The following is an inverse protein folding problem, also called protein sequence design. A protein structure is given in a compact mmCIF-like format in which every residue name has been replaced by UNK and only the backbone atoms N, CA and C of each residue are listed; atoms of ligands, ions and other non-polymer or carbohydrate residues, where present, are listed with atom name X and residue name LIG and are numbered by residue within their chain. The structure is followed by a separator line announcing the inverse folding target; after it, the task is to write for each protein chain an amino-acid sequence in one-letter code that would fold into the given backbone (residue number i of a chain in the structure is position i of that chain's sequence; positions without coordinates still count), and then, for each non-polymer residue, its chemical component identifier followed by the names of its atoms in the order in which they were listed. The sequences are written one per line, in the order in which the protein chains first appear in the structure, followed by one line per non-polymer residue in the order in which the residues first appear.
data_IF_976516144985
#
_entry.id   IF_976516144985
#
_cell.length_a   1.000
_cell.length_b   1.000
_cell.length_c   1.000
_cell.angle_alpha   90.00
_cell.angle_beta   90.00
_cell.angle_gamma   90.00
#
_symmetry.space_group_name_H-M   'P 1'
#
loop_
_entity.id
_entity.type
_entity.pdbx_description
1 polymer ?
#
# COMPACT_ATOMS: atom_id res chain seq x y z
N UNK A 1 -54.73 -31.09 38.80
CA UNK A 1 -53.41 -30.89 40.17
C UNK A 1 -53.30 -29.48 40.34
N UNK A 2 -54.28 -29.29 41.56
CA UNK A 2 -53.33 -27.93 42.38
C UNK A 2 -51.84 -27.76 41.89
N UNK A 3 -51.74 -26.41 42.08
CA UNK A 3 -51.70 -25.44 43.55
C UNK A 3 -51.48 -24.34 43.47
N UNK A 4 -51.63 -22.92 44.01
CA UNK A 4 -51.89 -21.62 44.04
C UNK A 4 -49.95 -21.08 44.68
N UNK A 5 -50.08 -19.67 44.32
CA UNK A 5 -49.72 -19.16 45.70
C UNK A 5 -49.18 -17.88 45.10
N UNK A 6 -50.09 -17.14 45.34
CA UNK A 6 -49.97 -15.40 46.23
C UNK A 6 -48.97 -14.64 45.25
N UNK A 7 -49.55 -12.83 46.21
CA UNK A 7 -49.21 -11.56 46.45
C UNK A 7 -48.20 -11.34 47.18
N UNK A 8 -47.92 -10.20 46.72
CA UNK A 8 -46.97 -9.27 47.79
C UNK A 8 -47.24 -7.39 46.46
N UNK A 9 -48.07 -6.49 46.71
CA UNK A 9 -48.02 -5.90 47.60
C UNK A 9 -46.26 -4.28 47.84
N UNK A 10 -47.10 -3.53 46.85
CA UNK A 10 -47.40 -1.93 47.06
C UNK A 10 -46.07 -1.48 48.14
N UNK A 11 -46.35 -0.76 47.44
CA UNK A 11 -46.09 1.17 48.03
C UNK A 11 -45.08 2.22 46.57
N UNK A 12 -45.85 3.13 46.26
CA UNK A 12 -45.22 4.79 46.48
C UNK A 12 -44.03 4.68 45.57
N UNK A 13 -44.03 5.27 44.72
CA UNK A 13 -43.28 6.37 43.90
C UNK A 13 -43.63 7.07 43.01
N UNK A 14 -43.86 8.33 43.39
CA UNK A 14 -43.91 9.87 42.82
C UNK A 14 -43.70 9.66 41.67
N UNK A 15 -45.07 10.96 41.44
CA UNK A 15 -45.43 11.22 40.03
C UNK A 15 -44.36 12.39 39.05
N UNK A 16 -43.05 12.01 39.15
CA UNK A 16 -42.35 12.58 38.27
C UNK A 16 -41.80 12.22 37.16
N UNK A 17 -41.74 10.97 36.48
CA UNK A 17 -41.43 10.13 35.37
C UNK A 17 -42.17 10.46 33.90
N UNK A 18 -43.72 10.74 34.34
CA UNK A 18 -44.51 10.50 32.94
C UNK A 18 -44.57 11.93 31.74
N UNK A 19 -43.34 12.67 31.74
CA UNK A 19 -43.44 14.19 31.04
C UNK A 19 -41.66 13.84 30.75
N UNK A 20 -41.08 12.82 30.25
CA UNK A 20 -39.73 12.24 29.78
C UNK A 20 -40.67 11.39 28.57
N UNK A 21 -41.46 10.41 29.09
CA UNK A 21 -41.65 8.81 28.30
C UNK A 21 -42.79 9.23 26.94
N UNK A 22 -43.45 10.31 27.60
CA UNK A 22 -44.13 11.22 26.60
C UNK A 22 -43.61 11.89 25.49
N UNK A 23 -42.54 12.45 25.58
CA UNK A 23 -41.41 13.13 24.41
C UNK A 23 -41.06 12.00 23.72
N UNK A 24 -41.17 11.01 24.19
CA UNK A 24 -40.13 9.97 23.09
C UNK A 24 -41.01 8.98 22.03
N UNK A 25 -42.61 8.79 22.66
CA UNK A 25 -43.20 8.35 21.62
C UNK A 25 -44.44 9.17 20.72
N UNK A 26 -44.39 9.85 20.91
CA UNK A 26 -44.76 11.70 19.92
C UNK A 26 -43.89 11.63 18.84
N UNK A 27 -42.25 10.90 18.85
CA UNK A 27 -41.42 11.46 18.10
C UNK A 27 -41.27 10.47 16.98
N UNK A 28 -42.09 9.92 16.53
CA UNK A 28 -42.39 8.40 15.06
C UNK A 28 -43.70 9.02 14.08
N UNK A 29 -44.40 10.22 14.44
CA UNK A 29 -45.41 10.61 13.07
C UNK A 29 -44.92 11.04 11.62
N UNK A 30 -45.72 10.37 10.57
CA UNK A 30 -45.83 10.51 9.46
C UNK A 30 -45.66 12.42 9.00
N UNK A 31 -44.58 13.05 8.04
CA UNK A 31 -44.86 13.91 7.75
C UNK A 31 -43.84 15.38 8.45
N UNK A 32 -43.35 15.13 9.19
CA UNK A 32 -42.83 16.04 10.30
C UNK A 32 -41.35 15.60 9.63
N UNK A 33 -40.32 16.91 9.11
CA UNK A 33 -38.72 17.45 8.91
C UNK A 33 -37.97 17.10 10.55
N UNK A 34 -37.49 16.05 10.46
CA UNK A 34 -36.24 15.85 11.50
C UNK A 34 -34.33 16.33 11.34
N UNK A 35 -34.00 16.79 12.39
CA UNK A 35 -32.81 16.98 12.11
C UNK A 35 -31.62 16.24 13.14
N UNK A 36 -30.87 15.44 12.23
CA UNK A 36 -29.89 14.87 13.09
C UNK A 36 -28.28 15.33 13.47
N UNK A 37 -28.17 15.50 14.84
CA UNK A 37 -27.41 16.70 15.38
C UNK A 37 -26.18 15.45 15.02
N UNK A 38 -25.08 16.58 15.46
CA UNK A 38 -23.85 15.85 15.28
C UNK A 38 -23.23 14.47 16.24
N UNK A 39 -24.12 14.76 17.56
CA UNK A 39 -24.04 13.91 18.27
C UNK A 39 -24.85 12.17 18.10
N UNK A 40 -25.36 12.62 17.13
CA UNK A 40 -26.37 10.95 16.41
C UNK A 40 -27.74 11.57 17.51
N UNK A 41 -28.50 11.91 18.19
CA UNK A 41 -29.17 12.74 18.55
C UNK A 41 -30.32 13.52 17.39
N UNK A 42 -31.56 12.71 17.55
CA UNK A 42 -32.42 13.40 16.49
C UNK A 42 -33.56 14.50 17.34
N UNK A 43 -33.47 15.46 16.76
CA UNK A 43 -34.39 16.80 17.11
C UNK A 43 -35.60 16.95 16.08
N UNK A 44 -36.63 17.50 16.76
CA UNK A 44 -37.84 18.09 15.32
C UNK A 44 -36.89 19.23 14.33
N UNK A 45 -37.21 19.52 13.59
CA UNK A 45 -36.71 20.54 12.49
C UNK A 45 -37.47 22.08 13.13
N UNK A 46 -36.58 22.76 12.96
CA UNK A 46 -36.95 24.37 13.94
C UNK A 46 -36.43 25.47 13.43
N UNK A 47 -37.41 26.03 12.07
CA UNK A 47 -36.70 27.25 11.27
C UNK A 47 -36.30 28.35 12.08
N UNK A 48 -36.26 28.73 13.55
CA UNK A 48 -36.32 29.72 14.26
C UNK A 48 -34.79 29.62 14.63
N UNK A 49 -34.00 28.44 14.03
CA UNK A 49 -32.86 27.86 14.55
C UNK A 49 -32.11 28.77 13.42
N UNK A 50 -32.52 28.34 12.32
CA UNK A 50 -31.93 28.63 11.05
C UNK A 50 -31.65 30.45 11.27
N UNK A 51 -32.87 30.99 11.08
CA UNK A 51 -32.84 32.43 11.08
C UNK A 51 -32.00 32.97 12.32
N UNK A 52 -31.99 32.24 13.88
CA UNK A 52 -30.53 32.71 14.49
C UNK A 52 -29.47 32.41 14.14
N UNK A 53 -28.75 31.70 13.17
CA UNK A 53 -27.56 31.19 13.02
C UNK A 53 -27.46 32.14 11.64
N UNK A 54 -28.30 32.75 10.61
CA UNK A 54 -28.18 33.81 9.59
C UNK A 54 -27.93 35.16 10.41
N UNK A 55 -29.06 35.35 11.32
CA UNK A 55 -28.57 36.86 11.86
C UNK A 55 -27.44 36.88 12.54
N UNK A 56 -26.55 35.70 13.48
CA UNK A 56 -25.39 35.75 13.94
C UNK A 56 -24.84 36.50 12.84
N UNK A 57 -24.77 35.94 11.63
CA UNK A 57 -24.45 36.08 10.68
C UNK A 57 -23.92 37.65 10.50
N UNK A 58 -24.87 38.15 10.17
CA UNK A 58 -25.43 39.52 9.41
C UNK A 58 -24.76 40.61 10.98
N UNK A 59 -24.89 40.20 12.09
CA UNK A 59 -24.52 40.62 13.69
C UNK A 59 -23.51 40.87 13.43
N UNK A 60 -22.05 39.58 12.98
CA UNK A 60 -20.89 39.66 13.33
C UNK A 60 -20.19 40.67 12.17
N UNK A 61 -20.62 40.97 10.61
CA UNK A 61 -20.36 41.87 9.44
C UNK A 61 -20.82 43.28 9.62
N UNK A 62 -22.65 43.47 9.68
CA UNK A 62 -23.26 44.88 10.35
C UNK A 62 -22.76 45.47 11.58
N UNK A 63 -22.58 44.70 12.35
CA UNK A 63 -21.85 45.17 14.13
C UNK A 63 -23.35 45.50 14.77
N UNK A 64 -23.44 46.04 16.02
CA UNK A 64 -25.09 45.75 17.03
C UNK A 64 -26.31 46.73 16.50
N UNK A 65 -25.98 47.96 15.52
CA UNK A 65 -26.99 48.48 14.83
C UNK A 65 -27.87 47.58 14.03
N UNK A 66 -27.42 46.14 13.28
CA UNK A 66 -28.26 45.19 12.80
C UNK A 66 -29.16 44.71 13.55
N UNK A 67 -28.93 44.65 14.76
CA UNK A 67 -29.69 43.78 15.80
C UNK A 67 -30.93 44.50 15.67
N UNK A 68 -32.02 45.30 15.21
CA UNK A 68 -33.15 46.06 15.70
C UNK A 68 -33.50 46.30 13.58
N UNK A 69 -32.43 46.22 12.81
CA UNK A 69 -33.32 46.67 11.27
C UNK A 69 -34.37 45.72 11.26
N UNK A 70 -35.09 46.09 10.64
CA UNK A 70 -36.48 45.69 9.98
C UNK A 70 -36.37 44.87 8.88
N UNK A 71 -35.20 45.60 7.43
CA UNK A 71 -33.93 45.20 6.62
C UNK A 71 -33.60 43.41 6.69
N UNK A 72 -33.21 43.69 7.75
CA UNK A 72 -31.93 42.37 8.00
C UNK A 72 -33.55 41.33 8.49
N UNK A 73 -34.29 41.35 9.61
CA UNK A 73 -35.26 40.27 9.75
C UNK A 73 -35.66 39.77 8.52
N UNK A 74 -36.79 40.89 8.04
CA UNK A 74 -37.03 39.93 6.29
C UNK A 74 -36.43 39.57 5.37
N UNK A 75 -35.24 40.12 5.35
CA UNK A 75 -34.07 39.01 4.66
C UNK A 75 -33.81 38.01 5.08
N UNK A 76 -33.41 37.49 6.56
CA UNK A 76 -33.15 36.39 7.13
C UNK A 76 -34.58 35.84 7.34
N UNK A 77 -35.35 35.89 7.38
CA UNK A 77 -36.67 35.03 7.48
C UNK A 77 -37.13 34.47 6.15
N UNK A 78 -36.93 35.49 5.18
CA UNK A 78 -37.25 35.43 4.06
C UNK A 78 -35.95 33.85 3.29
N UNK A 79 -35.05 34.14 3.52
CA UNK A 79 -33.40 33.48 3.45
C UNK A 79 -33.94 31.81 4.36
N UNK A 80 -34.71 31.84 5.76
CA UNK A 80 -35.05 31.10 6.51
C UNK A 80 -35.98 29.65 5.48
N UNK A 81 -37.25 30.95 5.50
CA UNK A 81 -38.40 30.16 4.52
C UNK A 81 -38.02 29.00 3.39
N UNK A 82 -36.80 30.24 2.70
CA UNK A 82 -36.57 29.67 1.30
C UNK A 82 -35.76 28.30 1.68
N UNK A 83 -35.29 28.19 2.30
CA UNK A 83 -34.20 27.22 2.97
C UNK A 83 -35.26 26.03 3.34
N UNK A 84 -36.62 26.37 4.28
CA UNK A 84 -37.49 25.18 4.72
C UNK A 84 -38.19 24.67 3.17
N UNK A 85 -38.34 25.64 2.56
CA UNK A 85 -39.36 24.82 1.77
C UNK A 85 -38.33 24.03 0.27
N UNK A 86 -37.17 24.32 -0.18
CA UNK A 86 -36.00 23.30 -0.56
C UNK A 86 -36.23 22.04 0.16
N UNK A 87 -36.38 21.92 1.69
CA UNK A 87 -36.47 20.64 2.22
C UNK A 87 -38.00 20.29 2.11
N UNK A 88 -38.86 20.93 2.19
CA UNK A 88 -40.07 20.44 2.23
C UNK A 88 -40.61 19.42 0.48
N UNK A 89 -39.83 20.25 -0.56
CA UNK A 89 -39.56 20.19 -1.63
C UNK A 89 -39.30 18.73 -2.46
N UNK A 90 -38.21 18.35 -1.30
CA UNK A 90 -37.03 17.26 -1.76
C UNK A 90 -37.73 16.15 -1.00
N UNK A 91 -38.09 16.26 0.14
CA UNK A 91 -39.27 15.65 0.91
C UNK A 91 -40.53 15.65 1.52
N UNK A 92 -41.35 15.31 0.54
CA UNK A 92 -42.99 15.81 0.78
C UNK A 92 -43.34 14.83 1.84
N UNK A 93 -42.74 13.76 2.07
CA UNK A 93 -43.47 12.40 3.09
C UNK A 93 -42.79 12.72 4.04
N UNK A 94 -42.35 13.99 4.88
CA UNK A 94 -41.06 14.26 5.87
C UNK A 94 -39.64 13.49 5.75
N UNK A 95 -38.88 13.79 6.44
CA UNK A 95 -37.86 13.00 6.85
C UNK A 95 -36.54 13.42 7.62
N UNK A 96 -35.42 12.74 7.31
CA UNK A 96 -34.37 13.06 9.00
C UNK A 96 -33.15 13.39 7.69
N UNK A 97 -32.40 14.74 7.78
CA UNK A 97 -31.78 15.40 6.98
C UNK A 97 -30.60 16.13 8.51
N UNK A 98 -29.33 15.69 8.06
CA UNK A 98 -28.27 15.96 9.01
C UNK A 98 -27.99 17.47 9.04
N UNK A 99 -27.34 17.79 9.91
CA UNK A 99 -27.71 19.66 10.49
C UNK A 99 -26.35 20.05 9.40
N UNK A 100 -25.16 19.11 8.83
CA UNK A 100 -23.98 19.72 7.75
C UNK A 100 -24.75 20.12 6.74
N UNK A 101 -26.09 18.92 6.18
CA UNK A 101 -26.65 19.74 4.75
C UNK A 101 -27.96 20.97 5.35
N UNK A 102 -27.88 21.33 6.22
CA UNK A 102 -28.93 22.71 6.46
C UNK A 102 -28.16 23.73 6.75
N UNK A 103 -26.74 23.50 7.10
CA UNK A 103 -25.47 23.87 6.85
C UNK A 103 -25.19 24.93 5.68
N UNK A 104 -24.92 24.04 4.61
CA UNK A 104 -24.59 23.77 3.41
C UNK A 104 -25.84 24.65 2.34
N UNK A 105 -27.14 24.36 3.08
CA UNK A 105 -27.98 25.02 2.17
C UNK A 105 -28.39 26.40 2.43
N UNK A 106 -27.79 26.89 3.54
CA UNK A 106 -27.76 28.69 4.66
C UNK A 106 -26.95 29.27 3.51
N UNK A 107 -25.24 28.74 3.52
CA UNK A 107 -24.42 28.94 2.41
C UNK A 107 -24.59 29.67 1.19
N UNK A 108 -25.19 28.06 0.29
CA UNK A 108 -26.08 28.50 -0.47
C UNK A 108 -27.17 29.65 -0.81
N UNK A 109 -28.05 29.83 0.22
CA UNK A 109 -28.66 30.35 0.46
C UNK A 109 -28.27 31.98 0.06
N UNK A 110 -27.19 32.22 0.82
CA UNK A 110 -26.24 33.41 1.09
C UNK A 110 -26.00 34.12 0.12
N UNK A 111 -24.90 33.10 -0.52
CA UNK A 111 -24.09 33.14 -1.90
C UNK A 111 -25.20 33.51 -3.04
N UNK A 112 -26.38 33.14 -3.20
CA UNK A 112 -27.08 33.13 -4.10
C UNK A 112 -27.83 34.81 -4.19
N UNK A 113 -28.16 35.11 -3.19
CA UNK A 113 -28.63 36.60 -2.84
C UNK A 113 -27.58 37.61 -3.02
N UNK A 114 -26.12 37.57 -3.01
CA UNK A 114 -25.66 38.15 -3.69
C UNK A 114 -24.96 38.64 -2.32
N UNK A 115 -24.89 38.33 -1.19
CA UNK A 115 -24.49 39.06 0.41
C UNK A 115 -22.89 38.18 0.71
N UNK A 116 -22.44 38.41 -0.39
CA UNK A 116 -20.89 38.05 -0.38
C UNK A 116 -19.87 37.89 0.93
N UNK A 117 -20.33 39.20 1.51
CA UNK A 117 -19.51 39.56 3.23
C UNK A 117 -20.41 38.66 3.98
N UNK A 118 -21.30 38.61 4.28
CA UNK A 118 -22.15 37.94 5.12
C UNK A 118 -22.08 36.29 4.89
N UNK A 119 -22.14 35.38 3.76
CA UNK A 119 -21.65 34.55 3.56
C UNK A 119 -20.20 34.19 3.48
N UNK A 120 -19.08 35.16 3.45
CA UNK A 120 -17.70 34.94 3.78
C UNK A 120 -17.90 34.54 5.65
N UNK A 121 -18.60 35.45 5.93
CA UNK A 121 -18.04 35.26 7.48
C UNK A 121 -19.02 34.08 8.69
N UNK A 122 -19.89 33.81 7.35
CA UNK A 122 -20.86 32.69 8.15
C UNK A 122 -19.73 31.63 8.17
N UNK A 123 -18.68 31.16 6.59
CA UNK A 123 -17.97 30.46 6.14
C UNK A 123 -17.05 29.93 7.69
N UNK A 124 -16.33 31.61 8.15
CA UNK A 124 -15.00 31.14 8.36
C UNK A 124 -15.74 30.97 10.17
N UNK A 125 -16.95 31.16 10.64
CA UNK A 125 -17.46 30.86 12.03
C UNK A 125 -17.25 29.64 11.84
N UNK A 126 -17.88 28.92 10.53
CA UNK A 126 -18.48 27.69 10.64
C UNK A 126 -16.99 26.74 10.98
N UNK A 127 -16.04 26.99 10.08
CA UNK A 127 -14.71 26.39 9.95
C UNK A 127 -13.97 26.51 11.65
N UNK A 128 -14.10 28.08 11.92
CA UNK A 128 -13.39 28.07 13.06
C UNK A 128 -14.13 27.11 14.32
N UNK A 129 -15.61 26.79 14.05
CA UNK A 129 -15.75 26.08 15.74
C UNK A 129 -15.47 24.45 15.00
N UNK A 130 -15.32 24.41 13.74
CA UNK A 130 -15.12 22.70 13.23
C UNK A 130 -13.69 22.40 13.83
N UNK A 131 -13.00 23.45 13.51
CA UNK A 131 -11.54 23.28 14.13
C UNK A 131 -11.68 23.15 15.64
N UNK A 132 -12.14 23.93 16.34
CA UNK A 132 -12.13 23.52 17.92
C UNK A 132 -12.84 22.34 18.67
N UNK A 133 -13.53 22.21 17.74
CA UNK A 133 -13.99 20.55 18.40
C UNK A 133 -12.87 19.67 17.70
N UNK A 134 -12.76 19.13 16.47
CA UNK A 134 -11.33 18.89 16.04
C UNK A 134 -10.30 18.49 17.17
N UNK A 135 -9.79 19.60 17.63
CA UNK A 135 -8.31 20.00 18.66
C UNK A 135 -9.70 19.54 19.91
N UNK A 136 -10.59 19.09 20.46
CA UNK A 136 -11.70 18.69 21.98
C UNK A 136 -10.88 17.53 21.82
N UNK A 137 -11.89 16.91 20.89
CA UNK A 137 -11.76 15.16 20.14
C UNK A 137 -10.35 14.98 20.04
N UNK A 138 -9.38 15.53 19.38
CA UNK A 138 -8.33 15.14 19.47
C UNK A 138 -7.24 15.09 21.22
N UNK A 139 -7.29 15.97 21.50
CA UNK A 139 -7.16 16.21 23.29
C UNK A 139 -7.88 14.70 24.10
N UNK A 140 -8.54 14.09 23.89
CA UNK A 140 -9.62 13.42 24.03
C UNK A 140 -9.25 11.26 23.92
N UNK A 141 -8.68 11.20 22.70
CA UNK A 141 -7.87 10.25 21.73
C UNK A 141 -7.02 9.03 22.86
N UNK A 142 -7.58 8.20 23.83
CA UNK A 142 -6.41 7.69 24.27
C UNK A 142 -5.35 7.06 23.12
N UNK A 143 -3.93 6.81 23.49
CA UNK A 143 -2.74 6.38 23.45
C UNK A 143 -3.93 5.06 22.30
N UNK A 144 -3.07 4.96 21.04
CA UNK A 144 -3.24 3.96 19.83
C UNK A 144 -3.76 2.20 20.85
N UNK A 145 -4.76 1.53 21.04
CA UNK A 145 -5.11 0.28 21.36
C UNK A 145 -3.92 -0.48 21.01
N UNK A 146 -3.79 -1.67 22.02
CA UNK A 146 -2.81 -2.55 21.82
C UNK A 146 -3.17 -3.60 21.01
N UNK A 147 -3.07 -3.15 19.65
CA UNK A 147 -3.52 -4.05 18.82
C UNK A 147 -2.31 -5.87 18.73
N UNK A 148 -3.29 -6.70 19.06
CA UNK A 148 -2.49 -8.23 19.02
C UNK A 148 -2.31 -8.66 17.32
N UNK A 149 -1.15 -9.00 17.15
CA UNK A 149 -0.65 -9.46 16.01
C UNK A 149 -0.85 -11.38 15.75
N UNK A 150 -0.77 -11.89 15.26
CA UNK A 150 -0.96 -13.40 14.70
C UNK A 150 0.41 -13.97 14.41
N UNK A 151 1.28 -14.60 14.85
CA UNK A 151 2.25 -15.13 13.83
C UNK A 151 2.03 -16.52 13.46
N UNK A 152 2.76 -16.94 12.49
CA UNK A 152 2.83 -18.14 11.54
C UNK A 152 1.88 -19.48 12.34
N UNK A 153 2.62 -19.80 13.43
CA UNK A 153 2.60 -20.55 14.54
C UNK A 153 1.10 -20.70 15.15
N UNK A 154 0.31 -19.25 15.02
CA UNK A 154 -0.72 -18.93 14.76
C UNK A 154 -0.56 -18.76 16.42
N UNK A 155 0.35 -18.14 17.51
CA UNK A 155 0.35 -17.68 18.56
C UNK A 155 0.01 -16.19 18.61
N UNK A 156 -0.47 -15.38 19.59
CA UNK A 156 -0.97 -14.41 19.25
C UNK A 156 0.14 -13.57 19.97
N UNK A 157 0.92 -12.39 20.18
CA UNK A 157 1.38 -11.71 21.08
C UNK A 157 0.86 -10.05 20.47
N UNK A 158 1.21 -8.93 21.50
CA UNK A 158 0.94 -7.23 21.24
C UNK A 158 1.80 -7.20 19.93
N UNK A 159 1.58 -5.99 19.15
CA UNK A 159 2.16 -5.47 18.19
C UNK A 159 3.24 -4.93 18.70
N UNK A 160 5.24 -5.37 18.55
CA UNK A 160 5.88 -4.78 18.80
C UNK A 160 6.28 -3.15 18.11
N UNK A 161 5.81 -2.49 18.38
CA UNK A 161 5.50 -0.82 18.07
C UNK A 161 6.86 -0.59 17.84
N UNK A 162 8.04 -1.04 18.80
CA UNK A 162 9.24 -0.34 18.69
C UNK A 162 9.88 -1.08 17.91
N UNK A 163 9.97 -1.78 17.79
CA UNK A 163 10.64 -2.95 16.09
C UNK A 163 9.96 -1.75 15.06
N UNK A 164 8.67 -1.76 14.90
CA UNK A 164 7.95 -0.79 13.86
C UNK A 164 8.48 -0.15 13.63
N UNK A 165 9.08 0.81 14.70
CA UNK A 165 9.66 2.56 14.24
C UNK A 165 11.12 2.08 13.49
N UNK A 166 11.67 1.57 14.47
CA UNK A 166 13.27 0.94 13.64
C UNK A 166 12.88 1.10 12.76
N UNK A 167 12.33 0.10 11.82
CA UNK A 167 12.43 -0.57 10.42
C UNK A 167 12.20 1.16 9.68
N UNK A 168 10.92 1.55 9.94
CA UNK A 168 10.13 3.07 9.32
C UNK A 168 11.54 4.00 9.55
N UNK A 169 12.49 4.12 10.66
CA UNK A 169 13.61 5.15 10.85
C UNK A 169 14.39 4.98 9.91
N UNK A 170 15.21 3.19 9.91
CA UNK A 170 16.11 2.63 9.37
C UNK A 170 15.96 3.16 7.81
N UNK A 171 14.52 3.08 7.54
CA UNK A 171 13.87 2.90 6.02
C UNK A 171 13.87 4.76 5.33
N UNK A 172 13.81 5.54 6.42
CA UNK A 172 13.70 6.81 5.98
C UNK A 172 14.62 7.38 6.29
N UNK A 173 16.09 6.89 6.65
CA UNK A 173 17.98 7.13 6.71
C UNK A 173 17.90 7.89 5.65
N UNK A 174 18.64 9.39 5.32
CA UNK A 174 19.86 9.80 4.63
C UNK A 174 18.78 10.10 3.21
N UNK A 175 17.21 10.53 3.62
CA UNK A 175 15.92 11.13 2.54
C UNK A 175 15.86 11.74 3.05
N UNK A 176 15.27 12.67 1.55
CA UNK A 176 14.68 14.10 2.18
C UNK A 176 12.82 14.23 2.17
N UNK A 177 12.25 15.00 2.16
CA UNK A 177 11.07 15.16 2.35
C UNK A 177 9.91 13.79 2.48
N UNK A 178 10.74 12.92 3.52
CA UNK A 178 9.79 11.83 3.94
C UNK A 178 9.32 11.87 5.64
N UNK A 179 8.62 11.30 5.40
CA UNK A 179 7.44 11.57 7.45
C UNK A 179 7.72 9.92 7.55
N UNK A 180 8.62 9.85 8.35
CA UNK A 180 8.18 8.61 9.45
C UNK A 180 6.91 8.65 10.21
N UNK A 181 6.69 9.47 11.06
CA UNK A 181 5.02 9.15 11.24
C UNK A 181 4.34 9.40 10.72
N UNK A 182 4.00 10.19 9.32
CA UNK A 182 3.07 9.72 8.62
C UNK A 182 2.98 8.55 8.42
N UNK A 183 3.94 7.43 7.73
CA UNK A 183 4.09 6.04 7.68
C UNK A 183 3.39 5.17 8.66
N UNK A 184 3.88 5.62 9.77
CA UNK A 184 3.78 5.13 10.92
C UNK A 184 1.81 5.14 11.38
N UNK A 185 1.69 6.07 11.32
CA UNK A 185 -0.06 6.67 12.00
C UNK A 185 -0.99 5.72 11.09
N UNK A 186 -0.38 6.33 9.77
CA UNK A 186 -1.56 5.60 8.49
C UNK A 186 -1.34 4.18 8.06
N UNK A 187 -0.67 3.38 8.96
CA UNK A 187 -0.28 2.42 9.00
C UNK A 187 -0.88 1.78 10.06
N UNK A 188 -0.92 1.93 11.51
CA UNK A 188 -1.62 1.63 12.19
C UNK A 188 -3.18 2.33 12.23
N UNK A 189 -3.77 2.78 11.66
CA UNK A 189 -5.14 3.42 10.95
C UNK A 189 -5.85 1.84 10.42
N UNK A 190 -4.86 1.16 9.38
CA UNK A 190 -4.83 0.19 8.52
C UNK A 190 -4.90 -1.30 9.05
N UNK A 191 -4.55 -1.47 10.66
CA UNK A 191 -4.17 -2.48 11.18
C UNK A 191 -5.82 -2.74 11.63
N UNK A 192 -5.83 -4.18 12.30
CA UNK A 192 -7.33 -4.55 12.75
C UNK A 192 -6.80 -5.53 14.21
N UNK A 193 -7.39 -5.38 15.11
CA UNK A 193 -7.06 -6.72 16.37
C UNK A 193 -7.39 -8.23 15.48
N UNK A 194 -5.73 -8.94 15.48
CA UNK A 194 -5.14 -10.29 15.59
C UNK A 194 -4.99 -10.31 13.58
N UNK A 195 -4.70 -9.24 13.45
CA UNK A 195 -3.99 -9.15 11.90
C UNK A 195 -3.02 -10.24 12.07
N UNK A 196 -2.55 -10.87 10.97
CA UNK A 196 -1.24 -11.64 10.74
C UNK A 196 0.11 -10.35 10.45
N UNK A 197 1.14 -11.42 10.86
CA UNK A 197 2.18 -10.34 10.84
C UNK A 197 2.76 -10.08 9.48
N UNK A 198 2.23 -11.15 8.29
CA UNK A 198 2.66 -10.94 7.02
C UNK A 198 1.89 -10.01 6.60
N UNK A 199 0.83 -9.83 6.83
CA UNK A 199 -0.34 -8.44 6.74
C UNK A 199 -0.03 -7.00 7.22
N UNK A 200 0.72 -7.23 8.05
CA UNK A 200 1.56 -6.09 9.00
C UNK A 200 2.74 -5.85 8.18
N UNK A 201 3.53 -6.33 7.54
CA UNK A 201 4.28 -6.03 6.55
C UNK A 201 3.99 -5.98 5.22
N UNK A 202 3.09 -6.16 4.82
CA UNK A 202 2.66 -5.88 3.36
C UNK A 202 1.83 -4.42 3.88
N UNK A 203 0.80 -4.34 4.82
CA UNK A 203 0.76 -2.89 5.05
C UNK A 203 1.12 -1.47 5.08
N UNK A 204 2.59 -2.15 5.58
CA UNK A 204 3.24 -1.05 5.87
C UNK A 204 4.12 -0.56 4.25
N UNK A 205 4.53 -1.38 2.95
CA UNK A 205 4.89 -1.21 1.86
C UNK A 205 3.95 -0.81 1.18
N UNK A 206 2.32 -1.29 1.40
CA UNK A 206 1.07 -0.36 0.72
C UNK A 206 1.32 0.62 0.95
N UNK A 207 1.52 1.36 2.34
CA UNK A 207 1.15 2.60 2.92
C UNK A 207 2.22 3.48 2.24
N UNK A 208 3.76 2.93 2.98
CA UNK A 208 4.46 3.78 2.20
C UNK A 208 4.25 3.56 0.25
N UNK A 209 4.29 3.55 -0.49
CA UNK A 209 4.05 3.02 -1.98
C UNK A 209 2.81 4.22 -2.71
N UNK A 210 1.66 4.51 -1.38
CA UNK A 210 0.95 5.44 -2.03
C UNK A 210 1.12 6.57 -1.72
N UNK A 211 2.24 6.64 -1.23
CA UNK A 211 3.17 7.61 -0.47
C UNK A 211 4.55 8.74 -1.74
N UNK A 212 4.57 7.85 -2.53
CA UNK A 212 5.25 8.06 -4.00
C UNK A 212 4.81 8.86 -4.74
N UNK A 213 3.44 8.98 -4.84
CA UNK A 213 2.93 10.13 -5.20
C UNK A 213 2.87 11.45 -4.73
N UNK A 214 3.38 11.57 -3.83
CA UNK A 214 3.35 13.06 -2.78
C UNK A 214 5.25 13.33 -3.04
N UNK A 215 5.91 11.85 -2.90
CA UNK A 215 7.51 12.33 -3.25
C UNK A 215 8.22 11.13 -3.99
N UNK A 216 9.04 11.17 -4.89
CA UNK A 216 9.51 10.24 -5.10
C UNK A 216 10.58 9.34 -4.28
N UNK A 217 10.79 9.66 -2.95
CA UNK A 217 11.87 9.42 -2.08
C UNK A 217 11.22 8.08 -1.63
N UNK A 218 9.95 8.53 -1.34
CA UNK A 218 9.30 7.13 -0.39
C UNK A 218 9.30 5.87 -1.79
N UNK A 219 9.66 5.96 -2.55
CA UNK A 219 10.39 4.80 -3.79
C UNK A 219 11.44 3.86 -2.95
N UNK A 220 12.12 4.84 -2.58
CA UNK A 220 13.63 3.82 -1.49
C UNK A 220 12.90 3.44 -0.74
N UNK A 221 11.89 4.18 0.25
CA UNK A 221 11.40 4.15 1.89
C UNK A 221 10.67 2.42 1.48
N UNK A 222 9.89 2.78 0.46
CA UNK A 222 9.39 1.53 0.18
C UNK A 222 9.96 -0.18 0.14
N UNK A 223 11.05 0.38 -1.21
CA UNK A 223 11.81 -1.17 -1.48
C UNK A 223 12.59 -1.06 0.13
N UNK A 224 13.08 -0.22 1.17
CA UNK A 224 13.64 -0.57 2.19
C UNK A 224 12.83 -1.63 3.00
N UNK A 225 11.87 -1.17 3.44
CA UNK A 225 10.58 -1.63 4.03
C UNK A 225 10.49 -3.13 3.42
N UNK A 226 9.71 -3.53 2.26
CA UNK A 226 10.09 -4.99 1.62
C UNK A 226 11.43 -5.53 1.67
N UNK A 227 12.18 -5.15 2.05
CA UNK A 227 13.23 -5.86 2.22
C UNK A 227 13.47 -6.27 3.65
N UNK A 228 12.42 -5.45 4.80
CA UNK A 228 12.42 -6.42 6.43
C UNK A 228 11.67 -8.09 6.10
N UNK A 229 10.72 -7.94 4.82
CA UNK A 229 10.26 -8.52 4.30
C UNK A 229 11.03 -10.35 3.86
N UNK A 230 11.98 -9.75 2.96
CA UNK A 230 12.86 -10.63 1.96
C UNK A 230 13.93 -10.99 3.31
N UNK A 231 14.17 -10.01 4.24
CA UNK A 231 15.49 -10.38 5.09
C UNK A 231 15.12 -11.73 6.03
N UNK A 232 13.74 -11.55 6.46
CA UNK A 232 13.10 -12.10 7.71
C UNK A 232 12.86 -13.93 6.59
N UNK A 233 12.26 -13.80 5.79
CA UNK A 233 12.21 -14.66 4.78
C UNK A 233 13.27 -15.57 4.39
N UNK A 234 14.12 -15.31 3.98
CA UNK A 234 15.60 -15.70 3.62
C UNK A 234 16.45 -16.14 4.83
N UNK A 235 16.87 -15.22 5.95
CA UNK A 235 17.38 -15.51 6.90
C UNK A 235 16.75 -16.52 7.65
N UNK A 236 15.01 -16.91 7.73
CA UNK A 236 14.64 -17.86 8.41
C UNK A 236 14.76 -19.13 7.57
N UNK A 237 14.49 -19.11 6.37
CA UNK A 237 14.66 -20.37 5.49
C UNK A 237 16.18 -21.14 5.67
N UNK A 238 17.00 -20.23 5.58
CA UNK A 238 18.22 -20.31 6.08
C UNK A 238 18.69 -21.08 7.56
N UNK A 239 17.56 -20.68 8.29
CA UNK A 239 18.14 -21.34 9.69
C UNK A 239 18.65 -20.50 10.15
N UNK A 240 19.52 -19.08 9.76
CA UNK A 240 20.24 -18.42 10.75
C UNK A 240 19.34 -17.62 11.48
N UNK A 241 18.54 -16.86 11.16
CA UNK A 241 17.61 -16.13 12.25
C UNK A 241 16.04 -15.54 12.09
N UNK A 242 15.37 -15.66 12.40
CA UNK A 242 14.28 -14.98 11.84
C UNK A 242 13.87 -13.83 11.84
N UNK A 243 14.47 -12.73 12.06
CA UNK A 243 13.98 -11.84 11.57
C UNK A 243 15.87 -10.68 11.65
N UNK A 244 16.02 -9.84 10.86
CA UNK A 244 17.26 -8.96 10.85
C UNK A 244 16.96 -7.63 10.66
N UNK A 245 17.33 -6.31 10.88
CA UNK A 245 16.99 -4.90 10.90
C UNK A 245 18.30 -4.89 9.71
N UNK A 246 18.40 -3.70 8.71
CA UNK A 246 19.38 -3.31 8.14
C UNK A 246 20.83 -2.91 8.26
N UNK A 247 20.77 -2.52 9.73
CA UNK A 247 21.83 -2.38 10.26
C UNK A 247 22.89 -3.87 10.90
N UNK A 248 21.88 -4.80 11.11
CA UNK A 248 22.91 -5.93 11.13
C UNK A 248 23.12 -6.51 9.83
N UNK A 249 22.73 -6.19 9.21
CA UNK A 249 23.24 -6.78 7.72
C UNK A 249 24.56 -6.82 7.20
N UNK A 250 25.52 -5.93 8.16
CA UNK A 250 26.71 -5.04 7.68
C UNK A 250 27.55 -6.65 7.63
N UNK A 251 27.13 -7.39 9.00
CA UNK A 251 28.15 -8.79 9.74
C UNK A 251 27.55 -10.21 8.92
N UNK A 252 26.22 -9.92 8.73
CA UNK A 252 25.02 -11.08 8.68
C UNK A 252 25.18 -11.77 6.52
N UNK A 253 25.69 -10.37 6.10
CA UNK A 253 25.46 -11.25 4.75
C UNK A 253 26.96 -11.96 4.64
N UNK A 254 28.27 -11.64 5.40
CA UNK A 254 29.41 -12.76 4.75
C UNK A 254 29.08 -14.20 5.31
N UNK A 255 27.80 -14.23 6.79
CA UNK A 255 27.45 -15.49 7.37
C UNK A 255 26.58 -16.04 6.75
N UNK A 256 25.54 -15.28 5.58
CA UNK A 256 24.53 -15.56 4.72
C UNK A 256 24.91 -16.69 3.66
N UNK A 257 25.90 -15.83 2.66
CA UNK A 257 26.30 -16.78 1.63
C UNK A 257 27.21 -18.39 1.65
N UNK A 258 27.90 -18.35 2.69
CA UNK A 258 28.16 -20.07 2.54
C UNK A 258 27.11 -21.08 2.84
N UNK A 259 25.80 -20.48 3.60
CA UNK A 259 24.60 -21.11 3.64
C UNK A 259 23.73 -21.31 2.47
N UNK A 260 24.00 -20.09 1.98
CA UNK A 260 23.09 -19.92 0.84
C UNK A 260 23.29 -20.43 -0.15
N UNK A 261 24.84 -21.31 -0.47
CA UNK A 261 25.17 -21.84 -1.98
C UNK A 261 25.03 -23.36 -1.21
N UNK A 262 25.32 -23.70 0.00
CA UNK A 262 25.38 -25.20 0.48
C UNK A 262 23.70 -25.35 0.10
N UNK A 263 22.98 -24.45 0.53
CA UNK A 263 21.55 -24.89 0.35
C UNK A 263 20.83 -25.11 -1.13
N UNK A 264 21.37 -24.29 -1.91
CA UNK A 264 21.06 -23.64 -3.51
C UNK A 264 21.29 -25.15 -4.25
N UNK A 265 22.84 -25.55 -3.59
CA UNK A 265 23.36 -26.95 -4.19
C UNK A 265 22.41 -27.46 -4.05
N UNK A 266 22.28 -28.17 -2.84
CA UNK A 266 21.44 -29.61 -1.98
C UNK A 266 20.13 -29.87 -2.84
N UNK A 267 19.32 -28.57 -3.21
CA UNK A 267 18.36 -28.30 -3.51
C UNK A 267 18.18 -28.31 -5.18
N UNK A 268 19.50 -28.68 -5.88
CA UNK A 268 20.20 -28.76 -7.26
C UNK A 268 19.55 -27.40 -7.94
N UNK A 269 19.19 -26.07 -6.96
CA UNK A 269 19.20 -24.97 -8.00
C UNK A 269 20.39 -24.35 -8.59
N UNK A 270 21.72 -24.30 -7.97
CA UNK A 270 22.97 -23.78 -8.04
C UNK A 270 23.95 -24.75 -8.79
N UNK A 271 24.99 -24.22 -9.29
CA UNK A 271 25.93 -25.00 -9.54
C UNK A 271 27.03 -25.39 -8.45
N UNK A 272 27.32 -26.99 -8.13
CA UNK A 272 28.33 -26.88 -7.16
C UNK A 272 29.72 -26.23 -7.16
N UNK A 273 30.19 -26.02 -8.49
CA UNK A 273 31.59 -25.48 -8.93
C UNK A 273 31.38 -24.18 -7.71
N UNK A 274 30.05 -23.28 -7.58
CA UNK A 274 30.22 -22.28 -6.73
C UNK A 274 30.86 -22.35 -5.44
N UNK A 275 30.57 -23.56 -4.95
CA UNK A 275 31.49 -24.23 -3.70
C UNK A 275 33.38 -24.21 -3.80
N UNK A 276 33.64 -24.19 -4.93
CA UNK A 276 35.34 -24.51 -5.19
C UNK A 276 35.64 -22.85 -4.60
N UNK A 277 34.84 -21.64 -4.74
CA UNK A 277 35.51 -20.08 -4.35
C UNK A 277 35.56 -20.14 -3.02
N UNK A 278 36.24 -19.24 -2.48
CA UNK A 278 36.83 -18.66 -1.12
C UNK A 278 35.14 -18.21 -0.91
N UNK A 279 34.28 -19.01 0.00
CA UNK A 279 33.60 -18.07 0.50
C UNK A 279 33.13 -16.95 1.85
N UNK A 280 34.35 -17.28 1.66
CA UNK A 280 34.64 -16.65 3.38
C UNK A 280 35.21 -15.11 2.82
N UNK A 281 36.18 -14.97 1.74
CA UNK A 281 36.51 -13.96 1.44
C UNK A 281 35.56 -13.04 0.10
N UNK A 282 34.78 -13.83 -0.11
CA UNK A 282 33.54 -13.03 -0.95
C UNK A 282 32.36 -12.47 0.21
N UNK A 283 32.43 -13.76 0.75
CA UNK A 283 31.53 -13.16 2.00
C UNK A 283 31.67 -11.57 2.44
N UNK A 284 32.76 -11.46 2.65
CA UNK A 284 33.50 -9.76 3.08
C UNK A 284 33.36 -9.26 1.94
N UNK A 285 33.53 -9.48 1.31
CA UNK A 285 33.19 -8.29 0.21
C UNK A 285 31.64 -7.96 -0.05
N UNK A 286 31.49 -8.64 0.48
CA UNK A 286 29.40 -7.98 0.57
C UNK A 286 29.59 -6.88 1.33
N UNK A 287 28.48 -5.80 0.55
CA UNK A 287 27.97 -4.48 0.80
C UNK A 287 26.80 -4.24 1.13
N UNK A 288 25.75 -4.18 2.53
CA UNK A 288 25.24 -3.95 3.02
C UNK A 288 24.36 -2.92 2.27
N UNK A 289 24.92 -1.89 2.90
CA UNK A 289 24.43 -0.26 2.16
C UNK A 289 23.93 -0.29 0.94
N UNK A 290 24.27 -0.53 -0.21
CA UNK A 290 24.03 -1.05 -1.44
C UNK A 290 22.13 -1.37 -1.36
N UNK A 291 22.13 -2.14 -0.49
CA UNK A 291 20.58 -2.38 -0.29
C UNK A 291 19.34 -1.23 -0.45
N UNK A 292 20.29 -0.05 -0.15
CA UNK A 292 19.66 1.23 0.01
C UNK A 292 19.26 1.94 -1.12
N UNK A 293 20.20 1.56 -2.18
CA UNK A 293 20.06 2.15 -3.50
C UNK A 293 18.78 1.41 -4.95
N UNK A 294 17.81 0.28 -3.70
CA UNK A 294 16.96 -0.12 -4.46
C UNK A 294 15.61 0.60 -4.53
N UNK A 295 15.17 1.19 -5.99
CA UNK A 295 13.81 1.56 -5.73
C UNK A 295 12.74 0.63 -5.76
N UNK A 296 11.46 0.75 -5.29
CA UNK A 296 10.51 -0.45 -5.05
C UNK A 296 10.60 -0.94 -6.29
N UNK A 297 10.46 -0.75 -7.65
CA UNK A 297 10.25 -1.41 -9.22
C UNK A 297 11.51 -2.49 -9.32
N UNK A 298 12.41 -1.63 -8.63
CA UNK A 298 13.77 -2.64 -8.83
C UNK A 298 13.53 -3.85 -7.92
N UNK A 299 13.93 -3.44 -6.53
CA UNK A 299 13.66 -4.92 -6.02
C UNK A 299 12.07 -5.47 -6.01
N UNK A 300 11.41 -4.77 -6.00
CA UNK A 300 9.76 -6.23 -7.01
C UNK A 300 10.03 -6.34 -8.19
N UNK A 301 10.83 -6.55 -8.73
CA UNK A 301 11.09 -7.06 -10.39
C UNK A 301 12.49 -8.53 -9.98
N UNK A 302 13.02 -7.90 -9.31
CA UNK A 302 14.10 -9.06 -8.61
C UNK A 302 13.17 -10.06 -7.95
N UNK A 303 12.15 -9.69 -6.60
CA UNK A 303 11.82 -10.71 -5.75
C UNK A 303 11.19 -11.37 -6.46
N UNK A 304 10.26 -10.94 -7.64
CA UNK A 304 9.30 -11.57 -8.80
C UNK A 304 9.81 -12.23 -9.32
N UNK A 305 10.59 -12.05 -10.07
CA UNK A 305 11.49 -13.41 -11.04
C UNK A 305 12.72 -14.12 -10.95
N UNK A 306 13.92 -13.14 -10.27
CA UNK A 306 14.77 -13.08 -10.40
C UNK A 306 15.54 -14.03 -9.22
N UNK A 307 15.27 -14.19 -8.09
CA UNK A 307 15.82 -14.30 -7.01
C UNK A 307 15.35 -16.04 -6.55
N UNK A 308 16.42 -16.57 -6.60
CA UNK A 308 15.99 -18.44 -6.44
C UNK A 308 14.77 -18.41 -5.11
N UNK A 309 14.35 -19.43 -5.73
CA UNK A 309 13.08 -19.78 -4.48
C UNK A 309 12.91 -21.47 -4.54
N UNK A 310 12.45 -21.70 -3.66
CA UNK A 310 12.02 -23.59 -3.53
C UNK A 310 10.80 -23.18 -2.63
N UNK A 311 9.60 -23.55 -3.31
CA UNK A 311 8.73 -24.07 -3.20
C UNK A 311 7.62 -22.82 -2.24
N UNK A 312 8.22 -21.78 -3.19
CA UNK A 312 7.62 -20.35 -3.19
C UNK A 312 8.27 -19.46 -2.52
N UNK A 313 9.32 -19.80 -1.21
CA UNK A 313 9.88 -18.61 -0.38
C UNK A 313 11.08 -18.82 -1.02
N UNK A 314 11.41 -17.26 -0.95
CA UNK A 314 13.03 -16.42 -1.86
C UNK A 314 14.00 -16.74 -0.93
N UNK A 315 15.16 -17.11 -0.74
CA UNK A 315 16.09 -17.67 0.02
C UNK A 315 17.17 -16.70 -0.17
N UNK A 316 17.25 -15.96 -1.15
CA UNK A 316 18.07 -15.41 -2.02
C UNK A 316 18.10 -13.67 -1.72
N UNK A 317 18.66 -13.02 -0.86
CA UNK A 317 19.17 -11.97 -0.91
C UNK A 317 19.71 -10.86 -2.32
N UNK A 318 19.68 -9.73 -2.16
CA UNK A 318 20.36 -8.73 -3.40
C UNK A 318 21.76 -9.31 -3.40
N UNK A 319 22.37 -8.42 -2.12
CA UNK A 319 23.86 -8.55 -2.61
C UNK A 319 24.18 -10.30 -2.88
N UNK A 320 23.61 -10.89 -2.15
CA UNK A 320 24.00 -12.79 -2.73
C UNK A 320 23.69 -12.58 -3.96
N UNK A 321 22.42 -12.41 -4.62
CA UNK A 321 22.28 -12.47 -5.75
C UNK A 321 22.92 -11.61 -6.70
N UNK A 322 23.75 -10.70 -6.52
CA UNK A 322 24.78 -9.97 -7.42
C UNK A 322 25.96 -10.97 -7.75
N UNK A 323 26.29 -11.81 -6.36
CA UNK A 323 27.65 -12.14 -6.13
C UNK A 323 27.41 -13.45 -6.60
N UNK A 324 26.39 -14.39 -6.71
CA UNK A 324 25.81 -15.16 -7.14
C UNK A 324 26.13 -15.24 -8.86
N UNK A 325 25.68 -13.80 -9.31
CA UNK A 325 25.79 -13.81 -10.50
C UNK A 325 27.43 -13.66 -11.33
N UNK A 326 27.84 -12.93 -10.14
CA UNK A 326 29.78 -12.45 -10.23
C UNK A 326 30.52 -13.74 -10.54
N UNK A 327 30.39 -14.75 -9.38
CA UNK A 327 30.73 -16.06 -9.11
C UNK A 327 30.43 -16.73 -10.54
N UNK A 328 29.52 -16.73 -10.80
CA UNK A 328 28.85 -17.92 -12.46
C UNK A 328 29.97 -16.76 -13.48
N UNK A 329 29.81 -15.58 -13.59
CA UNK A 329 30.94 -15.51 -14.82
C UNK A 329 32.20 -15.54 -14.72
N UNK A 330 33.23 -15.46 -13.23
CA UNK A 330 34.34 -15.59 -13.07
C UNK A 330 34.49 -16.95 -13.27
N UNK A 331 34.00 -17.72 -13.19
CA UNK A 331 34.06 -19.33 -12.71
C UNK A 331 35.13 -19.76 -13.43
N UNK A 332 35.75 -19.42 -14.80
CA UNK A 332 36.54 -20.18 -15.40
C UNK A 332 37.81 -19.00 -15.82
N UNK A 333 38.02 -17.62 -14.69
CA UNK A 333 39.03 -17.04 -14.64
C UNK A 333 39.93 -17.54 -14.00
N UNK A 334 41.34 -16.78 -13.98
CA UNK A 334 42.68 -17.61 -13.73
C UNK A 334 42.28 -16.84 -12.11
N UNK A 335 42.57 -16.01 -11.75
CA UNK A 335 42.11 -15.11 -9.93
C UNK A 335 40.46 -15.45 -10.21
N UNK A 336 39.89 -16.47 -9.90
CA UNK A 336 38.49 -16.68 -9.44
C UNK A 336 37.34 -15.43 -8.52
N UNK A 337 38.12 -14.84 -7.42
CA UNK A 337 37.75 -14.12 -6.49
C UNK A 337 37.75 -13.22 -6.77
N UNK A 338 39.01 -12.96 -7.23
CA UNK A 338 39.41 -11.65 -7.38
C UNK A 338 38.49 -10.45 -8.63
N UNK A 339 38.08 -11.47 -9.39
CA UNK A 339 37.25 -11.50 -10.49
C UNK A 339 35.84 -11.32 -10.14
N UNK A 340 35.63 -12.24 -9.04
CA UNK A 340 34.20 -12.05 -8.73
C UNK A 340 33.69 -10.87 -7.82
N UNK A 341 34.92 -10.41 -7.29
CA UNK A 341 34.87 -9.03 -6.48
C UNK A 341 34.57 -7.94 -7.08
N UNK A 342 35.40 -8.07 -8.45
CA UNK A 342 35.35 -6.89 -9.11
C UNK A 342 33.91 -6.71 -10.65
N UNK A 343 33.21 -7.91 -10.75
CA UNK A 343 31.98 -7.86 -11.32
C UNK A 343 31.05 -8.18 -9.89
N UNK A 344 31.14 -8.15 -9.16
CA UNK A 344 30.18 -8.21 -7.68
C UNK A 344 29.93 -6.51 -7.87
N UNK A 345 31.44 -6.19 -7.23
CA UNK A 345 31.28 -4.40 -7.33
C UNK A 345 30.64 -3.41 -8.40
N UNK A 346 30.73 -4.06 -9.46
CA UNK A 346 30.22 -3.12 -11.09
C UNK A 346 28.94 -3.26 -11.07
N UNK A 347 28.19 -4.50 -10.52
CA UNK A 347 27.25 -5.11 -10.92
C UNK A 347 26.00 -4.52 -9.75
N UNK A 348 26.27 -4.46 -8.50
CA UNK A 348 25.56 -4.18 -7.44
C UNK A 348 25.68 -2.34 -7.12
N UNK A 349 26.56 -1.66 -7.77
CA UNK A 349 26.39 -0.55 -7.53
C UNK A 349 25.55 0.30 -8.49
N UNK A 350 24.96 -0.31 -9.82
CA UNK A 350 24.33 -0.37 -11.13
C UNK A 350 25.21 -0.06 -11.80
N UNK A 351 26.51 0.36 -11.61
CA UNK A 351 27.44 0.82 -12.89
C UNK A 351 27.34 0.08 -14.06
N UNK A 352 26.84 -1.11 -14.47
CA UNK A 352 26.95 -2.06 -15.49
C UNK A 352 25.44 -2.82 -14.93
N UNK A 353 24.68 -3.19 -15.57
CA UNK A 353 23.29 -4.21 -15.85
C UNK A 353 23.83 -5.25 -16.45
N UNK A 354 24.69 -6.28 -15.66
CA UNK A 354 24.12 -7.64 -17.02
C UNK A 354 22.98 -8.08 -17.43
N UNK A 355 23.19 -8.97 -18.43
CA UNK A 355 21.85 -9.13 -19.92
C UNK A 355 20.41 -10.29 -18.69
N UNK A 356 19.41 -9.87 -18.89
CA UNK A 356 18.52 -10.92 -18.33
C UNK A 356 18.84 -12.30 -18.46
N UNK A 357 19.34 -13.31 -19.49
CA UNK A 357 19.63 -14.40 -19.75
C UNK A 357 20.83 -14.58 -18.09
N UNK A 358 21.59 -13.48 -18.62
CA UNK A 358 23.53 -13.38 -17.31
C UNK A 358 22.52 -13.58 -15.72
N UNK A 359 21.74 -12.38 -15.62
CA UNK A 359 21.18 -12.36 -14.43
C UNK A 359 20.53 -14.11 -13.81
N UNK A 360 19.66 -14.00 -14.53
CA UNK A 360 19.09 -15.30 -14.05
C UNK A 360 19.76 -16.58 -14.32
N UNK A 361 20.61 -17.00 -15.12
CA UNK A 361 21.26 -18.27 -15.35
C UNK A 361 22.65 -18.72 -14.73
N UNK A 362 23.53 -17.26 -14.46
CA UNK A 362 24.57 -17.73 -13.62
C UNK A 362 24.91 -18.15 -12.84
N UNK A 363 25.64 -18.93 -12.36
CA UNK A 363 25.88 -19.25 -11.13
C UNK A 363 24.76 -20.71 -10.88
N UNK A 364 23.60 -21.38 -11.68
CA UNK A 364 22.79 -22.44 -11.73
C UNK A 364 23.60 -23.45 -12.67
N UNK A 365 22.66 -24.96 -12.41
CA UNK A 365 23.55 -25.67 -13.51
C UNK A 365 23.56 -25.83 -14.51
N UNK A 366 22.82 -25.22 -15.33
CA UNK A 366 22.54 -25.28 -16.71
C UNK A 366 22.97 -23.67 -17.07
N UNK A 367 24.13 -22.77 -17.38
CA UNK A 367 23.76 -21.20 -17.63
C UNK A 367 23.59 -20.77 -19.33
N UNK A 368 22.57 -20.87 -19.08
CA UNK A 368 22.27 -20.27 -20.88
C UNK A 368 22.18 -18.58 -20.92
N UNK A 369 23.47 -18.26 -20.73
CA UNK A 369 24.01 -16.44 -20.77
C UNK A 369 23.43 -15.98 -21.39
N UNK A 370 23.02 -16.87 -22.85
CA UNK A 370 22.60 -15.73 -23.88
C UNK A 370 21.85 -16.14 -24.32
N UNK A 371 20.70 -15.55 -24.60
CA UNK A 371 19.08 -15.73 -25.57
C UNK A 371 18.85 -14.76 -26.93
N UNK A 372 19.71 -14.57 -27.37
CA UNK A 372 19.11 -14.04 -28.99
C UNK A 372 19.99 -14.69 -30.26
N UNK A 373 19.44 -15.20 -30.80
CA UNK A 373 20.19 -16.00 -31.67
C UNK A 373 19.69 -15.58 -33.27
N UNK A 374 20.33 -15.84 -34.17
CA UNK A 374 19.98 -15.71 -35.66
C UNK A 374 20.33 -16.79 -36.63
N UNK A 375 19.00 -16.97 -37.64
CA UNK A 375 19.59 -18.03 -38.39
C UNK A 375 19.30 -17.98 -40.00
N UNK A 376 19.53 -18.41 -40.88
CA UNK A 376 19.51 -18.67 -41.53
C UNK A 376 18.87 -19.64 -42.82
N UNK A 377 17.36 -19.71 -43.17
CA UNK A 377 16.69 -21.00 -43.50
C UNK A 377 16.96 -21.53 -44.75
N UNK A 378 17.70 -21.94 -45.15
CA UNK A 378 18.20 -22.91 -46.70
C UNK A 378 16.85 -23.29 -47.25
N UNK A 379 16.81 -23.03 -48.83
CA UNK A 379 15.75 -23.83 -49.78
C UNK A 379 15.53 -25.10 -49.65
N UNK A 380 15.37 -26.12 -49.10
CA UNK A 380 15.59 -27.15 -48.94
C UNK A 380 14.33 -27.92 -47.77
N UNK A 381 13.67 -28.59 -47.68
CA UNK A 381 12.69 -29.17 -47.11
C UNK A 381 13.26 -29.73 -45.90
N UNK A 382 14.41 -30.31 -45.95
CA UNK A 382 15.12 -31.05 -44.63
C UNK A 382 15.74 -29.74 -44.21
N UNK A 383 16.05 -29.04 -44.30
CA UNK A 383 16.54 -27.74 -43.93
C UNK A 383 16.24 -26.92 -43.22
N UNK A 384 14.77 -26.73 -43.93
CA UNK A 384 13.55 -25.98 -43.35
C UNK A 384 12.81 -26.52 -42.09
N UNK A 385 13.04 -27.84 -41.72
CA UNK A 385 12.50 -28.66 -40.81
C UNK A 385 13.62 -28.95 -39.69
N UNK A 386 15.15 -28.66 -40.27
CA UNK A 386 15.93 -28.94 -38.94
C UNK A 386 16.04 -27.20 -38.48
N UNK A 387 15.93 -26.23 -39.19
CA UNK A 387 15.58 -25.02 -38.51
C UNK A 387 14.61 -24.56 -37.72
N UNK A 388 13.03 -25.35 -37.87
CA UNK A 388 12.05 -25.33 -37.09
C UNK A 388 12.36 -25.68 -36.01
N UNK A 389 13.01 -27.32 -36.00
CA UNK A 389 13.67 -28.06 -34.93
C UNK A 389 14.84 -27.60 -33.92
N UNK A 390 15.86 -26.65 -34.71
CA UNK A 390 16.84 -25.72 -33.72
C UNK A 390 15.92 -24.50 -33.12
N UNK A 391 14.70 -24.04 -33.88
CA UNK A 391 13.75 -23.25 -33.26
C UNK A 391 13.51 -23.09 -32.23
N UNK A 392 12.80 -24.64 -31.95
CA UNK A 392 12.15 -24.96 -30.74
C UNK A 392 13.09 -25.37 -29.87
N UNK A 393 14.21 -25.63 -30.13
CA UNK A 393 15.60 -26.48 -29.15
C UNK A 393 16.13 -24.62 -28.48
N UNK A 394 15.99 -23.77 -29.18
CA UNK A 394 16.71 -22.35 -28.64
C UNK A 394 15.56 -21.54 -27.49
N UNK A 395 14.18 -22.07 -28.04
CA UNK A 395 13.29 -20.96 -27.51
C UNK A 395 13.06 -21.70 -26.20
N UNK A 396 13.07 -22.93 -26.08
CA UNK A 396 12.97 -23.84 -24.70
C UNK A 396 13.04 -23.26 -23.47
N UNK A 397 14.42 -22.53 -23.49
CA UNK A 397 15.04 -21.96 -22.20
C UNK A 397 14.77 -20.28 -22.81
N UNK A 398 13.80 -19.63 -23.32
CA UNK A 398 13.13 -18.77 -23.40
C UNK A 398 14.03 -17.52 -24.38
N UNK A 399 15.06 -18.65 -25.56
CA UNK A 399 15.25 -17.73 -26.64
C UNK A 399 15.10 -16.59 -27.02
N UNK A 400 15.10 -15.84 -27.92
CA UNK A 400 14.82 -15.14 -28.96
C UNK A 400 15.48 -15.15 -29.92
N UNK A 401 14.45 -14.82 -31.17
CA UNK A 401 14.73 -15.90 -32.90
C UNK A 401 14.75 -14.76 -33.97
N UNK A 402 15.53 -14.65 -34.45
CA UNK A 402 15.39 -13.82 -35.84
C UNK A 402 15.69 -14.69 -36.88
N UNK A 403 14.90 -14.86 -37.75
CA UNK A 403 15.33 -15.98 -38.98
C UNK A 403 15.11 -15.24 -40.25
N UNK A 404 15.85 -15.78 -40.82
CA UNK A 404 16.22 -15.18 -42.85
C UNK A 404 15.85 -16.00 -43.32
N UNK A 405 14.38 -15.84 -43.89
CA UNK A 405 13.87 -17.01 -45.04
C UNK A 405 13.83 -16.30 -46.08
N UNK A 406 14.86 -15.13 -46.59
CA UNK A 406 15.19 -14.88 -47.77
C UNK A 406 15.60 -15.61 -49.01
N UNK A 407 16.55 -17.01 -48.30
CA UNK A 407 16.60 -18.00 -49.35
C UNK A 407 15.35 -18.81 -49.76
N UNK A 408 14.46 -19.32 -48.86
CA UNK A 408 13.42 -19.92 -49.27
C UNK A 408 13.04 -19.46 -50.35
N UNK A 409 12.41 -20.02 -51.28
CA UNK A 409 11.65 -19.29 -52.95
C UNK A 409 9.98 -19.34 -52.90
N UNK A 410 10.20 -18.09 -53.73
CA UNK A 410 8.72 -18.00 -53.66
C UNK A 410 7.88 -18.52 -54.53
N UNK A 411 6.27 -18.42 -54.25
CA UNK A 411 4.95 -18.66 -54.66
C UNK A 411 5.65 -18.82 -56.47
N UNK A 412 5.13 -20.39 -57.02
CA UNK A 412 5.13 -20.43 -58.41
C UNK A 412 6.36 -20.53 -58.24
N UNK A 413 7.25 -20.49 -57.81
CA UNK A 413 8.69 -21.90 -58.22
C UNK A 413 8.78 -23.08 -58.24
N UNK A 414 8.88 -23.74 -59.84
CA UNK A 414 9.01 -25.14 -59.89
C UNK A 414 10.20 -25.95 -58.72
N UNK A 415 9.13 -26.90 -58.51
CA UNK A 415 9.82 -28.03 -57.49
C UNK A 415 10.17 -29.26 -58.14
N UNK A 416 11.46 -29.57 -58.39
CA UNK A 416 11.68 -30.94 -58.82
C UNK A 416 11.51 -32.24 -58.14
N UNK A 417 10.98 -33.13 -58.57
CA UNK A 417 10.63 -34.32 -57.69
C UNK A 417 9.22 -34.43 -57.81
N UNK A 418 8.58 -33.43 -57.10
CA UNK A 418 6.81 -33.09 -57.26
C UNK A 418 6.20 -32.81 -58.14
N UNK A 419 7.46 -32.29 -59.12
CA UNK A 419 6.93 -31.95 -60.34
C UNK A 419 5.71 -30.58 -60.30
N UNK A 420 5.53 -29.80 -59.17
CA UNK A 420 4.39 -28.96 -58.81
C UNK A 420 5.14 -27.40 -58.78
N UNK A 421 4.53 -26.56 -58.16
CA UNK A 421 5.05 -25.26 -58.17
C UNK A 421 4.89 -24.99 -56.47
N UNK A 422 5.92 -24.48 -55.88
CA UNK A 422 5.54 -23.86 -54.63
C UNK A 422 4.69 -23.26 -53.77
#
# INVERSE_FOLDING_TARGET
MQTEIQSTGDSGRTAASDNEETMSVVSTAPGQLRVIKRNGAVVAYDETKISVAITKAYLAVEGGNAAASSRIHESVAQLASQITEIFRRRMPSGGTIHIEDIQDQVELALMRTGEHKIARSYVIYRADHTRLREQKLEAEKPSHPEINVTFEDGHQAPLDTARLRTIITEACEGLEDVSEDSIYDETLKNLYPGVKMEDVRTSLVMTARTMVEKDPNYSYVTARLLMDTLRSEALSFLGITEAATQSEMHYRYAATLKPYIEKGVELGLLSPHLLEFDLSLLGEALQAERDQQFTYLGLQTLYDRYFIQNEGIRFELPQIFFMRVAMGLASEEDNREQRAIEFYNLISSFDYMVSTPQLFNSGTLRPQLSSCFLTTIPDDLHGIYSSIRDNAMLSKWAGGLGNDWTPVRALGAHIKGTNGKS
#
